data_IF_983525894378
#
_entry.id   IF_983525894378
#
_cell.length_a   1.000
_cell.length_b   1.000
_cell.length_c   1.000
_cell.angle_alpha   90.00
_cell.angle_beta   90.00
_cell.angle_gamma   90.00
#
_symmetry.space_group_name_H-M   'P 1'
#
loop_
_entity.id
_entity.type
_entity.pdbx_description
1 polymer ?
#
# COMPACT_ATOMS: atom_id res chain seq x y z
N UNK A 1 -15.54 80.21 46.44
CA UNK A 1 -16.46 79.28 47.61
C UNK A 1 -17.13 78.69 46.58
N UNK A 2 -17.06 77.07 46.42
CA UNK A 2 -18.05 76.00 45.82
C UNK A 2 -19.05 75.93 44.58
N UNK A 3 -19.16 75.47 43.93
CA UNK A 3 -20.18 75.02 42.86
C UNK A 3 -20.31 75.20 42.04
N UNK A 4 -20.52 74.19 40.60
CA UNK A 4 -20.76 72.86 40.49
C UNK A 4 -21.97 72.79 39.27
N UNK A 5 -21.90 72.78 38.40
CA UNK A 5 -22.66 72.83 36.89
C UNK A 5 -22.89 71.36 37.05
N UNK A 6 -24.15 70.59 36.78
CA UNK A 6 -24.82 69.61 36.36
C UNK A 6 -25.70 69.77 35.45
N UNK A 7 -25.58 69.25 34.70
CA UNK A 7 -26.81 68.98 33.82
C UNK A 7 -26.78 67.83 32.47
N UNK A 8 -27.00 66.39 32.62
CA UNK A 8 -27.19 65.90 31.48
C UNK A 8 -27.78 65.71 30.61
N UNK A 9 -27.78 65.70 29.17
CA UNK A 9 -28.11 65.59 28.28
C UNK A 9 -28.57 64.86 26.98
N UNK A 10 -29.70 64.71 26.53
CA UNK A 10 -30.79 63.93 25.46
C UNK A 10 -30.14 62.72 25.08
N UNK A 11 -30.26 61.02 25.07
CA UNK A 11 -30.55 60.23 24.45
C UNK A 11 -31.79 59.70 23.94
N UNK A 12 -31.74 60.12 22.66
CA UNK A 12 -32.82 59.42 21.66
C UNK A 12 -33.08 59.76 20.39
N UNK A 13 -31.95 60.28 19.38
CA UNK A 13 -31.23 60.17 18.03
C UNK A 13 -30.36 59.27 17.15
N UNK A 14 -29.59 58.40 18.19
CA UNK A 14 -28.47 58.11 17.76
C UNK A 14 -28.58 56.08 17.07
N UNK A 15 -29.99 55.74 17.86
CA UNK A 15 -30.54 54.70 17.05
C UNK A 15 -30.63 53.76 16.13
N UNK A 16 -31.70 55.25 14.94
CA UNK A 16 -31.87 54.86 13.89
C UNK A 16 -30.91 54.95 12.97
N UNK A 17 -30.04 55.42 12.67
CA UNK A 17 -28.91 55.55 11.54
C UNK A 17 -27.99 54.62 11.27
N UNK A 18 -28.06 53.55 12.81
CA UNK A 18 -26.71 52.49 12.73
C UNK A 18 -27.39 51.13 12.06
N UNK A 19 -28.76 50.84 12.18
CA UNK A 19 -29.17 50.00 11.54
C UNK A 19 -29.65 49.96 10.14
N UNK A 20 -29.70 50.79 9.62
CA UNK A 20 -29.62 50.87 7.59
C UNK A 20 -28.26 50.46 7.10
N UNK A 21 -27.17 50.96 8.11
CA UNK A 21 -25.76 50.71 7.23
C UNK A 21 -25.40 49.61 7.24
N UNK A 22 -26.28 48.43 8.40
CA UNK A 22 -25.17 47.10 8.37
C UNK A 22 -26.50 45.95 7.43
N UNK A 23 -27.46 46.35 6.80
CA UNK A 23 -27.99 45.46 5.98
C UNK A 23 -27.52 45.55 4.34
N UNK A 24 -26.44 46.15 4.06
CA UNK A 24 -26.34 46.99 2.59
C UNK A 24 -24.79 46.09 2.55
N UNK A 25 -24.37 45.36 2.68
CA UNK A 25 -23.01 44.79 1.65
C UNK A 25 -22.64 43.30 1.97
N UNK A 26 -23.58 42.43 1.65
CA UNK A 26 -22.99 41.23 1.84
C UNK A 26 -22.92 40.68 0.52
N UNK A 27 -21.55 41.05 0.17
CA UNK A 27 -20.73 40.22 -0.97
C UNK A 27 -21.18 38.97 -1.36
N UNK A 28 -21.77 38.04 -1.60
CA UNK A 28 -21.52 36.98 -2.08
C UNK A 28 -20.59 36.71 -2.74
N UNK A 29 -19.43 36.25 -2.08
CA UNK A 29 -18.52 35.59 -2.79
C UNK A 29 -18.88 34.30 -3.72
N UNK A 30 -19.16 34.32 -4.58
CA UNK A 30 -19.23 33.22 -5.35
C UNK A 30 -18.11 32.84 -5.88
N UNK A 31 -18.16 31.57 -4.94
CA UNK A 31 -17.14 30.54 -5.82
C UNK A 31 -17.00 30.63 -7.10
N UNK A 32 -16.08 30.56 -7.81
CA UNK A 32 -16.27 30.00 -9.42
C UNK A 32 -16.22 28.41 -9.07
N UNK A 33 -17.31 27.90 -9.86
CA UNK A 33 -16.68 26.22 -10.11
C UNK A 33 -15.38 25.86 -10.52
N UNK A 34 -14.74 25.22 -9.91
CA UNK A 34 -13.51 24.70 -10.15
C UNK A 34 -13.74 24.19 -11.68
N UNK A 35 -12.33 24.87 -12.37
CA UNK A 35 -12.15 24.07 -13.83
C UNK A 35 -11.82 22.62 -14.10
N UNK A 36 -12.41 21.42 -14.18
CA UNK A 36 -12.74 20.18 -14.28
C UNK A 36 -11.16 20.12 -15.64
N UNK A 37 -10.65 18.95 -14.67
CA UNK A 37 -9.32 18.33 -15.68
C UNK A 37 -9.92 16.97 -16.04
N UNK A 38 -9.53 16.70 -17.17
CA UNK A 38 -10.36 15.47 -17.75
C UNK A 38 -9.18 14.55 -18.53
N UNK A 39 -8.76 13.65 -18.52
CA UNK A 39 -7.62 12.96 -19.01
C UNK A 39 -7.96 12.15 -19.41
N UNK A 40 -7.90 11.54 -20.39
CA UNK A 40 -8.21 10.42 -21.11
C UNK A 40 -9.74 9.87 -20.95
N UNK A 41 -10.59 10.55 -20.73
CA UNK A 41 -11.79 10.95 -20.73
C UNK A 41 -12.18 10.14 -19.33
N UNK A 42 -11.26 10.39 -17.97
CA UNK A 42 -11.36 10.31 -16.67
C UNK A 42 -11.21 12.16 -16.01
N UNK A 43 -12.06 12.20 -15.46
CA UNK A 43 -12.33 13.69 -14.44
C UNK A 43 -10.97 13.52 -13.36
N UNK A 44 -9.74 14.02 -13.66
CA UNK A 44 -8.54 14.03 -12.24
C UNK A 44 -8.92 15.56 -11.27
N UNK A 45 -9.21 14.61 -9.81
CA UNK A 45 -8.80 15.69 -9.32
C UNK A 45 -7.49 16.00 -9.02
N UNK A 46 -7.09 17.84 -8.62
CA UNK A 46 -5.33 17.81 -8.23
C UNK A 46 -5.81 18.62 -6.88
N UNK A 47 -5.09 18.26 -5.96
CA UNK A 47 -5.08 19.02 -5.22
C UNK A 47 -5.16 20.56 -5.28
N UNK A 48 -4.27 20.94 -5.97
CA UNK A 48 -3.85 22.35 -7.08
C UNK A 48 -4.73 22.59 -8.24
N UNK A 49 -6.46 23.03 -8.09
CA UNK A 49 -7.00 23.05 -8.76
C UNK A 49 -6.80 23.96 -10.01
N UNK A 50 -7.03 23.84 -11.75
CA UNK A 50 -6.50 24.57 -12.58
C UNK A 50 -7.10 25.76 -12.54
N UNK A 51 -6.49 26.67 -12.79
CA UNK A 51 -6.91 28.16 -12.52
C UNK A 51 -6.39 29.38 -14.24
N UNK A 52 -7.04 30.17 -13.87
CA UNK A 52 -6.60 31.29 -15.06
C UNK A 52 -6.20 32.39 -14.52
N UNK A 53 -4.62 32.48 -15.44
CA UNK A 53 -3.78 32.98 -14.62
C UNK A 53 -3.16 33.63 -16.09
N UNK A 54 -3.50 35.59 -16.00
CA UNK A 54 -3.52 36.20 -17.73
C UNK A 54 -4.31 35.68 -18.41
N UNK A 55 -5.48 35.03 -18.47
CA UNK A 55 -6.17 35.07 -19.52
C UNK A 55 -6.15 33.58 -20.04
N UNK A 56 -4.78 32.75 -19.41
CA UNK A 56 -4.61 31.85 -19.69
C UNK A 56 -5.05 30.28 -18.81
N UNK A 57 -6.18 28.92 -19.06
CA UNK A 57 -5.82 28.30 -17.90
C UNK A 57 -3.95 27.42 -17.78
N UNK A 58 -4.18 27.36 -16.17
CA UNK A 58 -2.91 26.63 -16.43
C UNK A 58 -3.35 25.54 -15.30
N UNK A 59 -2.60 24.18 -15.98
CA UNK A 59 -2.63 23.61 -15.02
C UNK A 59 -1.44 22.73 -14.14
N UNK A 60 -1.40 22.14 -12.97
CA UNK A 60 -0.66 21.92 -12.30
C UNK A 60 -0.17 20.79 -12.80
N UNK A 61 1.78 20.81 -12.92
CA UNK A 61 2.14 20.50 -13.76
C UNK A 61 2.38 18.87 -13.43
N UNK A 62 2.35 18.48 -12.18
CA UNK A 62 2.11 17.27 -11.68
C UNK A 62 1.01 16.29 -12.03
N UNK A 63 -0.07 17.19 -12.49
CA UNK A 63 -1.07 16.11 -12.76
C UNK A 63 -1.07 15.96 -14.10
N UNK A 64 0.10 16.62 -15.13
CA UNK A 64 0.21 16.52 -16.37
C UNK A 64 1.56 15.07 -15.79
N UNK A 65 2.33 15.23 -15.41
CA UNK A 65 3.50 14.47 -15.65
C UNK A 65 3.44 13.32 -14.78
N UNK A 66 2.48 12.98 -13.83
CA UNK A 66 1.95 11.48 -13.43
C UNK A 66 1.47 10.74 -14.30
N UNK A 67 0.85 11.69 -15.13
CA UNK A 67 0.29 10.57 -16.28
C UNK A 67 0.98 10.41 -17.69
N UNK A 68 2.32 10.45 -17.70
CA UNK A 68 2.81 10.11 -18.20
C UNK A 68 4.30 9.64 -17.92
N UNK A 69 3.64 8.88 -16.67
CA UNK A 69 4.93 8.56 -15.84
C UNK A 69 6.10 9.25 -15.83
N UNK A 70 6.16 10.81 -15.91
CA UNK A 70 7.71 11.53 -15.67
C UNK A 70 8.23 11.99 -14.08
N UNK A 71 9.04 12.00 -13.87
CA UNK A 71 9.76 12.65 -12.49
C UNK A 71 10.03 14.08 -12.95
N UNK A 72 9.64 14.73 -11.86
CA UNK A 72 9.35 16.16 -11.84
C UNK A 72 10.82 16.85 -10.84
N UNK A 73 11.37 17.35 -10.92
CA UNK A 73 12.62 18.31 -9.77
C UNK A 73 12.54 19.54 -10.16
N UNK A 74 12.40 20.30 -8.98
CA UNK A 74 12.89 22.04 -9.61
C UNK A 74 14.43 22.09 -8.67
N UNK A 75 15.01 22.93 -9.51
CA UNK A 75 16.19 23.20 -8.96
C UNK A 75 16.12 24.79 -8.63
N UNK A 76 15.97 25.34 -7.44
CA UNK A 76 15.78 26.66 -6.86
C UNK A 76 16.82 27.83 -7.36
N UNK A 77 18.11 26.95 -7.37
CA UNK A 77 19.24 27.71 -7.45
C UNK A 77 19.10 28.34 -8.80
N UNK A 78 19.24 27.64 -10.28
CA UNK A 78 18.91 28.06 -11.46
C UNK A 78 17.64 28.64 -11.82
N UNK A 79 16.28 27.52 -11.09
CA UNK A 79 15.71 28.43 -11.33
C UNK A 79 14.29 27.63 -12.25
N UNK A 80 15.14 26.37 -12.33
CA UNK A 80 14.87 25.50 -13.59
C UNK A 80 14.06 24.36 -12.92
N UNK A 81 13.20 23.43 -14.26
CA UNK A 81 12.77 22.87 -13.77
C UNK A 81 12.79 21.31 -14.71
N UNK A 82 12.99 20.37 -14.23
CA UNK A 82 13.80 19.23 -15.04
C UNK A 82 12.55 18.18 -14.81
N UNK A 83 12.22 17.67 -16.32
CA UNK A 83 11.22 16.41 -16.30
C UNK A 83 12.18 15.31 -17.00
N UNK A 84 12.14 14.04 -16.73
CA UNK A 84 12.84 13.46 -16.85
C UNK A 84 12.20 11.74 -16.95
N UNK A 85 12.62 10.54 -17.63
CA UNK A 85 12.38 9.52 -17.61
C UNK A 85 12.57 9.16 -16.51
N UNK A 86 11.59 8.23 -15.30
CA UNK A 86 12.32 6.93 -14.47
C UNK A 86 13.23 5.88 -15.02
N UNK A 87 14.34 6.63 -14.64
CA UNK A 87 15.93 5.54 -14.92
C UNK A 87 15.37 3.95 -14.96
N UNK A 88 15.47 2.99 -15.73
CA UNK A 88 15.76 1.65 -15.42
C UNK A 88 16.83 1.44 -14.14
N UNK A 89 16.62 0.60 -12.99
CA UNK A 89 17.78 0.30 -12.34
C UNK A 89 17.45 -1.02 -12.41
N UNK A 90 18.81 -1.80 -11.77
CA UNK A 90 18.86 -3.33 -11.61
C UNK A 90 18.39 -2.98 -9.68
N UNK A 91 17.64 -3.99 -9.58
CA UNK A 91 17.31 -4.02 -8.27
C UNK A 91 17.36 -5.23 -7.51
N UNK A 92 17.74 -6.18 -8.03
CA UNK A 92 17.94 -7.30 -7.40
C UNK A 92 18.95 -7.93 -8.53
N UNK A 93 19.93 -8.72 -8.05
CA UNK A 93 20.82 -9.78 -9.27
C UNK A 93 20.93 -11.21 -8.18
N UNK A 94 20.79 -11.97 -9.07
CA UNK A 94 21.91 -13.58 -8.72
C UNK A 94 21.95 -14.04 -9.67
N UNK A 95 23.30 -14.23 -10.01
CA UNK A 95 24.24 -14.98 -11.07
C UNK A 95 23.98 -13.96 -12.50
N UNK A 96 23.12 -14.56 -13.44
CA UNK A 96 22.60 -14.09 -14.77
C UNK A 96 21.20 -13.38 -14.78
N UNK A 97 20.51 -13.43 -13.36
CA UNK A 97 19.17 -13.35 -13.25
C UNK A 97 19.34 -11.81 -12.85
N UNK A 98 18.97 -11.01 -13.22
CA UNK A 98 18.15 -9.75 -12.77
C UNK A 98 16.84 -9.04 -12.71
N UNK A 99 16.59 -8.51 -11.79
CA UNK A 99 14.90 -7.61 -11.69
C UNK A 99 15.59 -6.38 -11.99
N UNK A 100 14.84 -5.68 -12.67
CA UNK A 100 15.30 -4.50 -13.50
C UNK A 100 13.74 -3.65 -12.84
N UNK A 101 13.98 -2.62 -12.81
CA UNK A 101 12.50 -1.73 -12.31
C UNK A 101 12.67 -0.09 -12.40
N UNK A 102 11.69 0.55 -12.70
CA UNK A 102 11.75 2.52 -12.78
C UNK A 102 11.02 2.51 -11.46
N UNK A 103 11.81 3.64 -10.73
CA UNK A 103 11.64 3.97 -9.01
C UNK A 103 10.62 4.90 -9.89
N UNK A 104 9.08 5.24 -9.17
CA UNK A 104 8.34 6.08 -8.95
C UNK A 104 8.75 7.17 -7.59
N UNK A 105 8.03 8.36 -8.04
CA UNK A 105 8.17 8.97 -6.49
C UNK A 105 7.02 8.72 -5.23
N UNK A 106 6.54 7.19 -4.98
CA UNK A 106 5.67 6.83 -4.51
C UNK A 106 6.74 5.71 -3.52
N UNK A 107 8.07 5.98 -4.07
CA UNK A 107 8.95 4.74 -3.19
C UNK A 107 8.64 3.64 -3.49
N UNK A 108 7.81 3.25 -4.78
CA UNK A 108 8.00 2.11 -5.61
C UNK A 108 8.81 2.28 -6.45
N UNK A 109 9.65 0.71 -6.82
CA UNK A 109 9.91 0.34 -8.49
C UNK A 109 8.68 -0.37 -9.24
N UNK A 110 8.65 0.30 -9.98
CA UNK A 110 7.40 -0.16 -11.20
C UNK A 110 7.72 -0.87 -12.22
N UNK A 111 7.06 -1.09 -13.30
CA UNK A 111 7.35 -1.75 -14.63
C UNK A 111 8.62 -2.81 -14.72
N UNK A 112 8.83 -3.46 -13.42
CA UNK A 112 9.61 -4.41 -13.86
C UNK A 112 9.91 -5.24 -14.61
N UNK A 113 11.40 -6.00 -14.52
CA UNK A 113 11.49 -7.16 -15.78
C UNK A 113 12.15 -8.15 -14.94
N UNK A 114 12.08 -9.13 -15.64
CA UNK A 114 13.06 -10.45 -15.16
C UNK A 114 13.66 -10.40 -16.42
N UNK A 115 15.06 -10.21 -15.78
CA UNK A 115 16.12 -10.09 -16.99
C UNK A 115 17.37 -11.15 -17.03
N UNK A 116 17.65 -12.10 -18.00
CA UNK A 116 18.71 -12.96 -17.94
C UNK A 116 19.09 -13.24 -19.31
N UNK A 117 20.43 -13.63 -19.61
CA UNK A 117 20.95 -13.85 -21.08
C UNK A 117 20.23 -14.18 -21.97
N UNK A 118 19.05 -15.14 -21.57
CA UNK A 118 18.62 -15.44 -22.52
C UNK A 118 17.02 -14.94 -22.93
N UNK A 119 16.88 -14.03 -22.12
CA UNK A 119 15.12 -13.66 -22.39
C UNK A 119 15.07 -12.05 -21.16
N UNK A 120 13.79 -11.39 -22.00
CA UNK A 120 13.22 -10.57 -21.13
C UNK A 120 12.18 -10.85 -20.74
N UNK A 121 11.58 -10.41 -19.56
CA UNK A 121 9.91 -10.12 -19.35
C UNK A 121 9.60 -9.45 -18.62
N UNK A 122 7.85 -9.52 -18.81
CA UNK A 122 7.33 -8.57 -17.55
C UNK A 122 7.26 -9.32 -16.24
N UNK A 123 8.05 -8.48 -15.60
CA UNK A 123 7.26 -9.26 -14.46
C UNK A 123 6.04 -8.28 -13.70
N UNK A 124 5.20 -8.27 -12.95
CA UNK A 124 3.48 -8.13 -12.85
C UNK A 124 4.08 -7.52 -11.34
N UNK A 125 3.21 -6.45 -11.16
CA UNK A 125 3.32 -6.10 -9.71
C UNK A 125 4.14 -4.73 -9.80
N UNK A 126 4.96 -4.54 -8.32
CA UNK A 126 5.80 -3.62 -8.16
C UNK A 126 6.80 -4.18 -6.68
N UNK A 127 7.91 -3.37 -6.28
CA UNK A 127 8.56 -3.70 -5.22
C UNK A 127 8.76 -2.22 -4.58
N UNK A 128 8.65 -2.39 -3.23
CA UNK A 128 9.51 -1.12 -1.92
C UNK A 128 10.72 -1.26 -2.78
N UNK A 129 11.26 0.33 -2.56
CA UNK A 129 12.09 0.87 -2.95
C UNK A 129 13.74 0.88 -2.01
N UNK A 130 13.03 0.27 -0.57
CA UNK A 130 13.75 0.52 0.80
C UNK A 130 14.97 -0.87 0.45
N UNK A 131 15.95 -0.96 0.11
CA UNK A 131 17.11 -1.64 -0.14
C UNK A 131 17.20 -2.99 0.77
N UNK A 132 16.64 -2.59 2.39
CA UNK A 132 16.19 -4.32 2.89
C UNK A 132 15.46 -5.19 2.52
N UNK A 133 14.08 -4.63 1.70
CA UNK A 133 13.42 -5.25 1.06
C UNK A 133 13.58 -5.27 -0.57
N UNK A 134 14.66 -5.65 -1.10
CA UNK A 134 15.10 -6.10 -2.80
C UNK A 134 14.13 -7.36 -2.96
N UNK A 135 13.78 -7.38 -3.88
CA UNK A 135 13.34 -8.83 -4.27
C UNK A 135 13.86 -9.79 -4.50
N UNK A 136 13.74 -10.24 -3.55
CA UNK A 136 14.16 -12.09 -4.01
C UNK A 136 14.53 -12.69 -4.75
N UNK A 137 15.55 -13.48 -5.33
CA UNK A 137 15.85 -14.29 -6.55
C UNK A 137 16.45 -15.57 -6.27
N UNK A 138 15.55 -16.73 -6.87
CA UNK A 138 16.06 -18.00 -6.65
C UNK A 138 16.06 -18.86 -7.70
N UNK A 139 17.07 -19.75 -7.46
CA UNK A 139 17.11 -20.49 -9.27
C UNK A 139 16.63 -22.55 -8.97
N UNK A 140 16.22 -22.61 -8.71
CA UNK A 140 15.38 -24.29 -7.92
C UNK A 140 14.24 -24.50 -8.56
N UNK A 141 14.53 -26.20 -8.72
CA UNK A 141 14.17 -27.40 -8.92
C UNK A 141 12.59 -27.41 -8.37
N UNK A 142 11.67 -26.99 -8.25
CA UNK A 142 10.29 -26.81 -7.37
C UNK A 142 9.26 -27.51 -7.92
N UNK A 143 9.18 -27.85 -9.64
CA UNK A 143 8.84 -28.69 -10.33
C UNK A 143 9.17 -30.62 -9.79
N UNK A 144 10.44 -30.89 -9.55
CA UNK A 144 11.10 -31.99 -8.83
C UNK A 144 11.10 -32.87 -10.36
N UNK A 145 11.46 -32.08 -11.63
CA UNK A 145 11.59 -32.47 -12.84
C UNK A 145 13.43 -32.65 -13.58
N UNK A 146 13.64 -31.79 -12.44
CA UNK A 146 15.27 -31.71 -12.86
C UNK A 146 15.75 -30.71 -13.10
N UNK A 147 14.72 -29.49 -14.01
CA UNK A 147 14.90 -28.67 -14.47
C UNK A 147 14.68 -27.29 -13.31
N UNK A 148 14.96 -26.14 -13.33
CA UNK A 148 15.02 -25.22 -12.49
C UNK A 148 14.08 -24.00 -12.98
N UNK A 149 13.43 -23.65 -11.89
CA UNK A 149 12.31 -22.69 -12.31
C UNK A 149 12.90 -21.02 -11.38
N UNK A 150 12.71 -20.39 -11.84
CA UNK A 150 12.82 -19.44 -11.59
C UNK A 150 11.98 -18.18 -10.46
N UNK A 151 12.15 -18.06 -9.12
CA UNK A 151 11.13 -17.48 -8.15
C UNK A 151 12.00 -16.16 -7.55
N UNK A 152 10.68 -15.74 -8.57
CA UNK A 152 11.14 -13.84 -7.54
C UNK A 152 10.04 -13.77 -6.42
N UNK A 153 10.55 -13.56 -5.62
CA UNK A 153 9.77 -12.97 -4.21
C UNK A 153 9.77 -11.08 -3.92
N UNK A 154 8.55 -10.46 -4.41
CA UNK A 154 8.69 -9.15 -4.23
C UNK A 154 8.49 -8.52 -2.87
N UNK A 155 8.83 -7.65 -2.04
CA UNK A 155 8.17 -7.03 -1.05
C UNK A 155 6.96 -5.80 -1.51
N UNK A 156 6.02 -6.13 -1.35
CA UNK A 156 4.92 -5.14 -1.97
C UNK A 156 4.36 -3.58 -0.76
N UNK A 157 4.86 -4.55 0.52
CA UNK A 157 4.68 -3.57 1.80
C UNK A 157 5.15 -3.93 2.55
N UNK A 158 5.86 -3.17 3.92
CA UNK A 158 6.57 -3.38 5.02
C UNK A 158 6.24 -2.21 5.64
N UNK A 159 6.58 -2.27 7.21
CA UNK A 159 6.11 -1.45 8.43
C UNK A 159 6.16 -1.72 9.67
N UNK A 160 5.87 -1.26 10.77
CA UNK A 160 5.57 -1.97 12.35
C UNK A 160 4.11 -2.55 11.92
N UNK A 161 4.36 -3.87 11.88
CA UNK A 161 3.05 -4.92 11.70
C UNK A 161 2.90 -5.25 10.79
N UNK A 162 3.24 -4.89 9.88
CA UNK A 162 3.09 -5.05 8.10
C UNK A 162 4.18 -5.81 7.23
N UNK A 163 4.11 -6.53 6.98
CA UNK A 163 5.32 -7.13 5.70
C UNK A 163 4.50 -7.85 5.16
N UNK A 164 4.46 -7.46 3.45
CA UNK A 164 4.05 -7.98 2.39
C UNK A 164 4.34 -8.65 0.97
N UNK A 165 4.35 -9.58 1.21
CA UNK A 165 5.60 -10.16 -0.58
C UNK A 165 4.59 -10.91 -1.57
N UNK A 166 5.00 -10.90 -2.35
CA UNK A 166 4.08 -11.08 -3.54
C UNK A 166 5.44 -12.44 -4.30
N UNK A 167 4.70 -13.80 -4.58
CA UNK A 167 5.42 -14.91 -5.28
C UNK A 167 5.15 -14.52 -6.72
N UNK A 168 6.48 -14.84 -7.78
CA UNK A 168 6.41 -14.78 -9.29
C UNK A 168 7.26 -16.28 -9.24
N UNK A 169 6.81 -17.06 -10.29
CA UNK A 169 7.50 -18.73 -10.87
C UNK A 169 7.73 -18.31 -11.98
N UNK A 170 8.33 -19.02 -12.57
CA UNK A 170 8.79 -18.48 -14.13
C UNK A 170 9.65 -19.20 -14.58
N UNK A 171 9.34 -20.67 -15.58
CA UNK A 171 9.85 -21.43 -16.34
C UNK A 171 11.35 -20.95 -16.60
N UNK A 172 12.57 -21.80 -16.47
CA UNK A 172 14.02 -20.62 -16.06
C UNK A 172 14.61 -21.00 -17.53
N UNK A 173 13.95 -21.46 -18.53
CA UNK A 173 14.88 -21.42 -20.10
C UNK A 173 14.00 -20.28 -20.44
N UNK A 174 12.62 -20.54 -20.68
CA UNK A 174 11.64 -19.59 -21.31
C UNK A 174 11.30 -18.18 -20.77
N UNK A 175 10.99 -18.17 -19.74
CA UNK A 175 10.72 -17.04 -18.44
C UNK A 175 8.74 -17.08 -18.64
N UNK A 176 8.88 -18.20 -19.28
CA UNK A 176 7.02 -18.08 -19.34
C UNK A 176 6.64 -18.78 -17.61
N UNK A 177 5.44 -17.57 -17.52
CA UNK A 177 4.84 -17.22 -16.18
C UNK A 177 4.59 -19.10 -15.76
N UNK A 178 4.62 -19.68 -14.35
CA UNK A 178 4.16 -20.71 -13.83
C UNK A 178 3.08 -19.86 -12.88
N UNK A 179 1.76 -20.79 -13.22
CA UNK A 179 0.53 -20.05 -12.05
C UNK A 179 0.91 -20.70 -10.96
N UNK A 180 0.48 -20.13 -9.91
CA UNK A 180 0.31 -20.37 -8.43
C UNK A 180 -0.82 -19.92 -8.06
N UNK A 181 -1.23 -20.68 -6.77
CA UNK A 181 -2.85 -20.05 -6.41
C UNK A 181 -2.42 -19.48 -5.27
N UNK A 182 -3.62 -18.30 -5.16
CA UNK A 182 -3.25 -17.46 -4.13
C UNK A 182 -2.79 -17.74 -2.62
N UNK A 183 -2.01 -17.75 -1.66
CA UNK A 183 -2.07 -18.15 -0.41
C UNK A 183 -3.06 -17.20 0.24
N UNK A 184 -3.18 -15.88 0.25
CA UNK A 184 -4.19 -15.34 1.00
C UNK A 184 -5.39 -15.53 1.11
N UNK A 185 -5.96 -15.72 -0.13
CA UNK A 185 -7.46 -16.06 -0.67
C UNK A 185 -7.56 -17.83 -0.08
N UNK A 186 -6.31 -18.45 -0.26
CA UNK A 186 -6.22 -19.99 0.19
C UNK A 186 -6.64 -20.27 1.66
N UNK A 187 -5.93 -19.60 2.52
CA UNK A 187 -5.56 -19.24 4.11
C UNK A 187 -7.12 -18.56 4.99
N UNK A 188 -7.59 -17.71 4.37
CA UNK A 188 -8.77 -17.04 4.62
C UNK A 188 -9.99 -17.93 3.94
N UNK A 189 -9.96 -19.00 3.53
CA UNK A 189 -11.04 -20.33 2.95
C UNK A 189 -11.07 -21.09 4.15
N UNK A 190 -9.94 -21.32 4.91
CA UNK A 190 -9.63 -22.23 5.49
C UNK A 190 -9.54 -22.29 6.90
N UNK A 191 -9.43 -20.34 7.11
CA UNK A 191 -9.34 -20.12 8.48
C UNK A 191 -10.47 -19.24 8.94
N UNK A 192 -11.23 -19.71 10.29
CA UNK A 192 -11.99 -18.33 10.73
C UNK A 192 -11.65 -18.75 12.26
N UNK A 193 -12.23 -17.05 12.69
CA UNK A 193 -11.69 -16.98 14.15
C UNK A 193 -12.96 -16.15 14.96
N UNK A 194 -13.10 -16.06 16.11
CA UNK A 194 -14.26 -15.58 17.13
C UNK A 194 -13.21 -14.93 18.41
N UNK A 195 -13.95 -13.52 18.55
CA UNK A 195 -13.30 -13.02 20.22
C UNK A 195 -14.47 -13.52 20.92
N UNK A 196 -14.16 -14.79 22.01
CA UNK A 196 -15.22 -15.09 22.78
C UNK A 196 -14.87 -14.40 24.26
N UNK A 197 -15.79 -14.44 25.73
CA UNK A 197 -15.16 -14.53 26.97
C UNK A 197 -14.13 -14.92 27.53
N UNK A 198 -13.73 -16.32 27.15
CA UNK A 198 -12.75 -17.01 27.21
C UNK A 198 -11.45 -16.61 26.30
N UNK A 199 -10.85 -16.48 25.25
CA UNK A 199 -10.33 -15.62 24.68
C UNK A 199 -10.32 -15.94 23.03
N UNK A 200 -9.15 -16.48 22.32
CA UNK A 200 -9.52 -16.62 20.60
C UNK A 200 -9.85 -18.07 20.46
N UNK A 201 -11.20 -17.98 19.52
CA UNK A 201 -11.47 -19.29 18.94
C UNK A 201 -11.54 -19.56 17.85
N UNK A 202 -10.33 -20.31 17.33
CA UNK A 202 -9.87 -20.00 15.96
C UNK A 202 -10.37 -21.61 15.16
N UNK A 203 -10.55 -21.87 14.26
CA UNK A 203 -10.63 -23.19 13.48
C UNK A 203 -9.73 -22.78 11.73
N UNK A 204 -8.99 -23.73 11.81
CA UNK A 204 -8.07 -23.43 10.35
C UNK A 204 -8.04 -25.06 10.29
N UNK A 205 -8.30 -24.83 8.82
CA UNK A 205 -8.41 -26.84 7.97
C UNK A 205 -9.39 -26.84 8.98
N UNK A 206 -10.31 -27.07 9.36
CA UNK A 206 -11.35 -28.37 10.19
C UNK A 206 -11.14 -27.95 11.58
N UNK A 207 -9.53 -27.60 12.44
CA UNK A 207 -8.83 -28.38 13.18
C UNK A 207 -9.21 -27.26 14.37
N UNK A 208 -9.68 -27.04 15.45
CA UNK A 208 -9.87 -26.10 16.20
C UNK A 208 -8.88 -26.09 17.17
N UNK A 209 -8.69 -24.57 17.70
CA UNK A 209 -7.60 -24.19 18.82
C UNK A 209 -8.39 -23.10 19.54
N UNK A 210 -8.25 -23.31 20.89
CA UNK A 210 -8.74 -21.94 21.47
C UNK A 210 -7.51 -21.33 22.26
N UNK A 211 -7.13 -20.30 21.89
CA UNK A 211 -5.97 -19.86 22.50
C UNK A 211 -6.93 -18.70 23.92
N UNK A 212 -6.29 -19.48 25.23
CA UNK A 212 -7.19 -18.43 26.26
C UNK A 212 -6.33 -17.08 26.71
N UNK A 213 -7.29 -16.28 27.03
CA UNK A 213 -6.68 -15.01 27.63
C UNK A 213 -5.73 -14.62 28.31
N UNK A 214 -4.87 -16.12 29.44
CA UNK A 214 -3.77 -16.09 30.02
C UNK A 214 -2.70 -16.01 29.01
N UNK A 215 -3.25 -16.33 27.82
CA UNK A 215 -1.84 -16.45 26.78
C UNK A 215 -1.61 -15.22 26.32
N UNK A 216 -2.51 -14.09 25.88
CA UNK A 216 -2.80 -13.13 25.39
C UNK A 216 -1.93 -12.19 25.90
N UNK A 217 -1.19 -11.37 25.44
CA UNK A 217 -0.73 -9.92 25.31
C UNK A 217 -1.29 -8.63 26.31
N UNK A 218 -1.80 -8.48 25.18
CA UNK A 218 -2.91 -7.27 25.02
C UNK A 218 -4.35 -7.23 25.98
N UNK A 219 -4.35 -6.36 26.58
CA UNK A 219 -5.93 -6.09 27.14
C UNK A 219 -7.01 -6.43 26.08
N UNK A 220 -8.16 -7.13 26.01
CA UNK A 220 -9.03 -7.11 25.73
C UNK A 220 -9.83 -6.14 24.69
N UNK A 221 -10.33 -4.83 25.48
CA UNK A 221 -10.28 -3.86 24.50
C UNK A 221 -9.50 -2.82 23.99
N UNK A 222 -8.45 -3.46 23.56
CA UNK A 222 -7.31 -3.65 22.33
C UNK A 222 -7.64 -4.49 21.38
N UNK A 223 -8.39 -5.24 21.05
CA UNK A 223 -8.49 -6.54 19.95
C UNK A 223 -9.64 -5.79 19.33
N UNK A 224 -9.12 -6.18 17.82
CA UNK A 224 -9.99 -6.73 16.86
C UNK A 224 -11.26 -7.20 17.19
N UNK A 225 -12.12 -6.67 16.31
CA UNK A 225 -13.46 -7.66 16.39
C UNK A 225 -13.67 -9.41 16.07
N UNK A 226 -12.59 -9.27 15.29
CA UNK A 226 -11.94 -10.84 15.02
C UNK A 226 -10.79 -10.78 14.53
N UNK A 227 -9.89 -12.17 15.00
CA UNK A 227 -8.87 -12.34 14.81
C UNK A 227 -8.34 -12.24 12.65
N UNK A 228 -7.52 -11.62 12.40
CA UNK A 228 -7.36 -11.16 10.98
C UNK A 228 -5.90 -11.99 10.70
N UNK A 229 -5.83 -12.27 9.47
CA UNK A 229 -5.15 -12.48 8.57
C UNK A 229 -4.82 -11.46 7.70
N UNK A 230 -3.42 -11.21 7.06
CA UNK A 230 -3.28 -11.05 5.19
C UNK A 230 -1.55 -9.08 6.24
N UNK A 231 -1.73 -9.40 6.62
CA UNK A 231 -0.95 -7.90 7.44
C UNK A 231 0.26 -8.15 7.48
N UNK A 232 0.35 -9.47 7.60
CA UNK A 232 1.68 -9.86 7.13
C UNK A 232 1.79 -12.03 6.58
N UNK A 233 2.32 -11.39 5.37
CA UNK A 233 2.37 -12.48 4.55
C UNK A 233 3.70 -12.35 3.85
N UNK A 234 4.56 -13.30 3.93
CA UNK A 234 5.78 -13.81 3.22
C UNK A 234 4.99 -15.19 2.79
N UNK A 235 6.23 -15.52 1.44
CA UNK A 235 6.56 -16.31 0.69
C UNK A 235 8.25 -17.16 1.41
N UNK A 236 8.16 -17.96 1.56
CA UNK A 236 9.33 -18.56 1.52
C UNK A 236 9.97 -20.00 0.81
N UNK A 237 11.49 -20.05 0.26
CA UNK A 237 11.34 -21.75 -0.40
C UNK A 237 12.63 -21.84 0.75
N UNK A 238 12.44 -23.23 1.45
CA UNK A 238 13.53 -24.27 1.94
C UNK A 238 13.58 -25.20 1.48
N UNK A 239 14.91 -25.50 1.36
CA UNK A 239 14.87 -27.12 0.87
C UNK A 239 14.05 -27.96 -0.31
N UNK A 240 13.91 -26.98 -1.48
CA UNK A 240 13.02 -26.60 -2.51
C UNK A 240 12.08 -26.99 -2.40
N UNK A 241 11.36 -26.73 -1.26
CA UNK A 241 9.67 -26.37 -0.84
C UNK A 241 9.15 -25.13 -0.50
N UNK A 242 8.36 -24.72 -1.43
CA UNK A 242 7.56 -23.32 -1.67
C UNK A 242 6.78 -23.61 -0.32
N UNK A 243 6.74 -22.27 0.59
CA UNK A 243 5.69 -22.09 1.40
C UNK A 243 5.16 -20.43 1.18
N UNK A 244 4.00 -20.32 2.32
CA UNK A 244 3.93 -18.87 2.48
C UNK A 244 2.42 -19.15 3.65
N UNK A 245 3.13 -18.39 4.39
CA UNK A 245 2.96 -17.70 5.77
C UNK A 245 2.10 -16.37 6.26
N UNK A 246 1.64 -16.59 7.34
CA UNK A 246 0.71 -15.51 7.04
C UNK A 246 0.61 -15.06 9.01
N UNK A 247 0.37 -14.16 9.59
CA UNK A 247 0.62 -13.85 10.92
C UNK A 247 -0.99 -13.64 11.09
N UNK A 248 -1.39 -14.41 12.48
CA UNK A 248 -2.92 -13.95 12.70
C UNK A 248 -2.66 -12.81 13.60
N UNK A 249 -3.28 -12.05 13.54
CA UNK A 249 -2.98 -10.49 14.82
C UNK A 249 -4.54 -10.48 14.83
N UNK A 250 -4.66 -9.99 16.27
CA UNK A 250 -5.69 -10.06 16.97
C UNK A 250 -5.25 -7.95 17.71
N UNK A 251 -4.35 -7.81 17.39
CA UNK A 251 -4.32 -5.95 17.91
C UNK A 251 -3.35 -5.54 16.81
N UNK A 252 -3.27 -4.25 16.65
CA UNK A 252 -2.00 -3.68 16.04
C UNK A 252 -0.63 -3.52 16.22
N UNK A 253 -0.50 -4.21 17.21
CA UNK A 253 0.42 -4.77 18.12
C UNK A 253 0.76 -6.51 18.50
N UNK A 254 -0.14 -7.14 18.48
CA UNK A 254 0.18 -8.39 18.66
C UNK A 254 -0.56 -9.29 17.69
N UNK A 255 0.55 -10.26 17.67
CA UNK A 255 0.54 -11.75 16.51
C UNK A 255 0.57 -12.89 17.55
N UNK A 256 -0.91 -13.66 17.30
CA UNK A 256 -0.87 -14.89 18.53
C UNK A 256 -0.20 -16.69 17.88
N UNK A 257 0.43 -16.26 16.85
CA UNK A 257 0.69 -17.33 15.83
C UNK A 257 0.81 -17.23 14.19
N UNK A 258 1.09 -18.13 13.57
CA UNK A 258 1.11 -18.31 11.98
C UNK A 258 0.48 -19.16 11.45
N UNK A 259 0.25 -18.96 10.35
CA UNK A 259 -0.86 -19.94 8.79
C UNK A 259 0.43 -20.04 8.26
N UNK A 260 0.68 -21.54 8.29
CA UNK A 260 1.49 -22.05 6.95
C UNK A 260 0.82 -23.23 6.20
N UNK A 261 1.08 -22.60 4.76
CA UNK A 261 0.85 -23.72 3.73
C UNK A 261 1.72 -23.92 2.88
N UNK A 262 1.72 -25.38 1.90
CA UNK A 262 2.57 -25.91 1.46
C UNK A 262 2.36 -25.72 -0.12
N UNK A 263 2.83 -25.60 -0.97
CA UNK A 263 2.51 -25.89 -2.29
C UNK A 263 2.80 -27.08 -3.13
N UNK A 264 2.09 -27.44 -3.51
CA UNK A 264 2.48 -28.94 -4.84
C UNK A 264 2.59 -28.26 -5.96
N UNK A 265 3.18 -28.52 -7.32
CA UNK A 265 2.88 -28.61 -8.46
C UNK A 265 2.06 -29.87 -8.90
N UNK A 266 0.91 -29.68 -9.41
CA UNK A 266 0.03 -30.92 -10.25
C UNK A 266 -0.90 -29.57 -11.22
N UNK A 267 -0.66 -30.50 -12.48
CA UNK A 267 -1.90 -29.86 -13.22
C UNK A 267 -1.06 -28.87 -14.19
N UNK A 268 -0.27 -28.47 -14.08
CA UNK A 268 0.30 -27.30 -14.31
C UNK A 268 0.18 -25.88 -14.06
N UNK A 269 0.17 -26.02 -12.60
CA UNK A 269 0.12 -24.89 -11.54
C UNK A 269 0.67 -25.46 -10.03
N UNK A 270 1.18 -24.44 -9.03
CA UNK A 270 1.25 -24.45 -8.42
C UNK A 270 0.00 -24.44 -6.96
N UNK A 271 -0.50 -25.56 -6.36
CA UNK A 271 -1.48 -25.55 -5.73
C UNK A 271 -1.50 -25.30 -4.24
N UNK A 272 -2.28 -24.50 -3.27
CA UNK A 272 -2.03 -24.69 -2.26
C UNK A 272 -2.50 -26.03 -1.48
N UNK A 273 -1.53 -26.24 -0.13
CA UNK A 273 -1.95 -27.44 0.79
C UNK A 273 -3.08 -26.61 1.67
N UNK A 274 -3.15 -27.80 2.81
CA UNK A 274 -4.12 -27.36 3.66
C UNK A 274 -2.83 -26.17 4.77
N UNK A 275 -3.72 -24.91 5.64
CA UNK A 275 -3.34 -24.09 6.43
C UNK A 275 -3.40 -24.71 7.03
N UNK A 276 -2.12 -24.68 8.45
CA UNK A 276 -1.68 -25.41 9.47
C UNK A 276 -1.66 -23.75 10.23
N UNK A 277 -2.00 -24.16 11.48
CA UNK A 277 -1.56 -23.28 11.95
C UNK A 277 -0.52 -23.66 13.73
N UNK A 278 0.76 -22.50 13.69
CA UNK A 278 1.85 -23.16 14.98
C UNK A 278 1.41 -21.63 15.47
N UNK A 279 1.66 -21.90 16.48
CA UNK A 279 2.16 -20.68 17.86
C UNK A 279 4.06 -20.61 17.84
N UNK A 280 4.87 -19.54 17.59
CA UNK A 280 6.01 -19.66 18.10
C UNK A 280 5.86 -19.69 19.52
N UNK A 281 6.79 -21.23 20.08
CA UNK A 281 7.29 -21.34 21.38
C UNK A 281 8.01 -20.42 21.81
N UNK A 282 8.09 -19.04 22.06
CA UNK A 282 8.86 -18.09 23.14
C UNK A 282 9.92 -19.24 24.12
#
# INVERSE_FOLDING_TARGET
>A
MKGGLSLKSKKWVVVTTAVCVLLGTSVIAFASNPIKLIINGDERYTETPPQIINGRVMVPLTAITEVFNKIVSYNANSMEVEIRDPKEKVISQMDNIEITGKESEDGIYEHLQLVTDQFSRKLDGYNVTNPTYAPEIMSVDLKGDGNKEIAVILTTGYGTGVYISELHLREGDSGIEIPVEDALIAMKKQFTGTVTSKGIDMKVNGHHTLLTNDKLNTEREHWFEEPVIGNIIYYNIENNILKASAAVQISPGEFIGELEIIYTYKNGIFQVGEAIFSQDEE
#
